data_IF_360947032620
#
_entry.id   IF_360947032620
#
_cell.length_a   1.000
_cell.length_b   1.000
_cell.length_c   1.000
_cell.angle_alpha   90.00
_cell.angle_beta   90.00
_cell.angle_gamma   90.00
#
_symmetry.space_group_name_H-M   'P 1'
#
loop_
_entity.id
_entity.type
_entity.pdbx_description
1 polymer ?
#
# COMPACT_ATOMS: atom_id res chain seq x y z
N UNK A 1 1.37 2.95 16.76
CA UNK A 1 0.79 2.15 16.58
C UNK A 1 1.09 1.55 15.19
N UNK A 2 1.88 0.38 15.28
CA UNK A 2 2.75 -0.60 13.77
C UNK A 2 1.71 -1.05 12.70
N UNK A 3 2.37 -0.42 11.69
CA UNK A 3 1.48 -1.15 10.18
C UNK A 3 2.06 -2.67 10.05
N UNK A 4 1.72 -3.38 10.51
CA UNK A 4 2.20 -5.04 10.30
C UNK A 4 1.43 -5.63 9.19
N UNK A 5 2.27 -5.52 7.61
CA UNK A 5 1.61 -6.24 7.08
C UNK A 5 1.93 -7.69 6.51
N UNK A 6 0.36 -8.54 6.30
CA UNK A 6 0.43 -9.84 6.06
C UNK A 6 -0.25 -9.89 4.46
N UNK A 7 0.59 -10.63 3.24
CA UNK A 7 -0.08 -10.24 1.93
C UNK A 7 -1.25 -10.87 1.84
N UNK A 8 -1.82 -9.91 1.21
CA UNK A 8 -3.70 -10.16 0.39
C UNK A 8 -4.33 -9.96 1.65
N UNK A 9 -3.62 -9.73 3.19
CA UNK A 9 -4.77 -9.85 3.97
C UNK A 9 -5.36 -8.27 4.70
N UNK A 10 -4.10 -7.60 4.44
CA UNK A 10 -4.28 -6.31 5.13
C UNK A 10 -2.97 -5.87 5.96
N UNK A 11 -3.30 -5.39 6.68
CA UNK A 11 -2.77 -4.86 8.45
C UNK A 11 -3.79 -5.40 9.67
N UNK A 12 -2.74 -4.84 10.85
CA UNK A 12 -3.99 -5.50 11.92
C UNK A 12 -5.06 -5.42 12.11
N UNK A 13 -5.41 -3.87 12.07
CA UNK A 13 -6.57 -3.02 12.06
C UNK A 13 -7.05 -2.66 10.91
N UNK A 14 -6.65 -2.85 9.68
CA UNK A 14 -7.53 -2.88 8.38
C UNK A 14 -7.32 -4.01 7.57
N UNK A 15 -8.66 -4.88 7.34
CA UNK A 15 -8.54 -6.47 6.14
C UNK A 15 -9.03 -5.96 4.94
N UNK A 16 -8.85 -6.43 3.89
CA UNK A 16 -9.09 -6.20 2.97
C UNK A 16 -10.23 -6.86 3.10
N UNK A 17 -11.70 -6.11 2.00
CA UNK A 17 -13.20 -7.21 2.05
C UNK A 17 -13.69 -6.18 3.21
N UNK A 18 -13.21 -5.63 3.89
CA UNK A 18 -14.01 -4.99 5.28
C UNK A 18 -14.55 -3.31 4.69
N UNK A 19 -16.21 -3.48 5.08
CA UNK A 19 -16.55 -2.15 4.64
C UNK A 19 -15.83 -1.14 5.13
N UNK A 20 -16.14 -0.10 4.20
CA UNK A 20 -15.56 1.52 4.52
C UNK A 20 -15.83 2.05 5.62
N UNK A 21 -17.23 2.11 6.22
CA UNK A 21 -17.85 2.46 7.69
C UNK A 21 -17.19 1.40 8.37
N UNK A 22 -16.58 0.42 8.31
CA UNK A 22 -15.98 -0.18 9.58
C UNK A 22 -14.91 0.15 9.48
N UNK A 23 -13.99 0.14 8.62
CA UNK A 23 -12.45 0.64 8.36
C UNK A 23 -12.49 2.15 9.13
N UNK A 24 -13.16 2.85 8.94
CA UNK A 24 -13.33 4.34 9.30
C UNK A 24 -13.41 4.13 11.01
N UNK A 25 -13.99 3.28 11.08
CA UNK A 25 -14.41 2.80 12.78
C UNK A 25 -13.45 2.61 13.29
N UNK A 26 -12.59 1.50 12.76
CA UNK A 26 -11.53 1.22 13.49
C UNK A 26 -10.08 1.71 13.44
N UNK A 27 -9.96 2.93 11.98
CA UNK A 27 -8.85 3.69 12.47
C UNK A 27 -9.20 4.88 13.30
N UNK A 28 -10.11 5.47 13.61
CA UNK A 28 -10.64 6.54 14.31
C UNK A 28 -10.04 7.97 14.22
N UNK A 29 -9.65 7.96 13.20
CA UNK A 29 -8.84 9.48 12.97
C UNK A 29 -9.56 10.16 12.25
N UNK A 30 -9.33 11.42 11.68
CA UNK A 30 -9.56 11.97 10.49
C UNK A 30 -9.06 11.61 9.73
N UNK A 31 -10.12 11.59 8.62
CA UNK A 31 -10.07 12.04 7.21
C UNK A 31 -10.06 12.47 6.40
N UNK A 32 -9.58 12.79 5.00
CA UNK A 32 -9.71 13.76 3.80
C UNK A 32 -10.63 12.67 2.80
N UNK A 33 -11.51 13.03 1.72
CA UNK A 33 -11.85 12.18 1.21
C UNK A 33 -11.40 12.61 -0.70
N UNK A 34 -11.03 12.24 -1.29
CA UNK A 34 -10.93 12.51 -2.60
C UNK A 34 -10.51 11.37 -3.58
N UNK A 35 -10.68 11.88 -4.87
CA UNK A 35 -10.92 11.15 -6.46
C UNK A 35 -9.50 11.35 -7.13
N UNK A 36 -8.95 9.90 -7.19
CA UNK A 36 -7.76 9.71 -7.66
C UNK A 36 -7.60 10.24 -9.01
N UNK A 37 -8.01 9.77 -10.05
CA UNK A 37 -8.39 10.18 -11.62
C UNK A 37 -10.04 10.04 -12.15
N UNK A 38 -10.41 10.28 -13.12
CA UNK A 38 -11.24 10.16 -13.67
C UNK A 38 -12.19 8.70 -13.80
N UNK A 39 -11.12 7.78 -13.95
CA UNK A 39 -11.28 6.21 -13.96
C UNK A 39 -11.33 5.41 -12.72
N UNK A 40 -11.21 5.91 -11.42
CA UNK A 40 -11.16 5.32 -10.31
C UNK A 40 -12.57 4.85 -10.28
N UNK A 41 -12.63 3.65 -9.84
CA UNK A 41 -14.26 3.49 -9.61
C UNK A 41 -14.96 3.92 -7.74
N UNK A 42 -14.11 4.16 -7.31
CA UNK A 42 -14.73 5.45 -5.78
C UNK A 42 -13.28 6.24 -5.33
N UNK A 43 -13.74 6.97 -4.43
CA UNK A 43 -12.87 7.77 -3.51
C UNK A 43 -12.48 6.93 -2.67
N UNK A 44 -11.27 7.53 -1.89
CA UNK A 44 -10.02 7.44 -1.31
C UNK A 44 -10.11 8.58 -0.19
N UNK A 45 -9.65 7.30 0.73
CA UNK A 45 -9.70 8.07 2.24
C UNK A 45 -8.18 8.40 2.78
N UNK A 46 -7.96 9.65 2.97
CA UNK A 46 -6.77 9.79 3.42
C UNK A 46 -6.65 10.32 4.80
N UNK A 47 -5.82 9.55 5.58
CA UNK A 47 -5.52 9.31 7.09
C UNK A 47 -4.35 10.35 7.00
N UNK A 48 -4.44 11.86 6.91
CA UNK A 48 -2.83 12.89 6.78
C UNK A 48 -2.13 12.34 8.37
N UNK A 49 -3.08 12.49 9.17
CA UNK A 49 -2.10 12.64 10.51
C UNK A 49 -1.53 10.80 10.92
N UNK A 50 -2.25 9.75 10.04
CA UNK A 50 -1.58 8.79 9.97
C UNK A 50 -0.51 8.56 8.84
N UNK A 51 -0.84 9.09 7.86
CA UNK A 51 0.12 9.34 6.89
C UNK A 51 0.10 7.68 5.83
N UNK A 52 -1.37 7.05 5.86
CA UNK A 52 -1.72 6.36 4.59
C UNK A 52 -3.08 6.52 3.87
N UNK A 53 -3.18 5.74 2.92
CA UNK A 53 -4.54 6.32 1.62
C UNK A 53 -4.93 4.97 1.71
N UNK A 54 -5.87 4.88 1.89
CA UNK A 54 -7.32 3.78 1.49
C UNK A 54 -8.15 4.19 1.03
N UNK A 55 -8.03 2.48 -0.09
CA UNK A 55 -8.96 2.99 -1.77
C UNK A 55 -9.80 1.92 -1.45
N UNK A 56 -10.99 2.03 -2.06
CA UNK A 56 -11.87 1.32 -1.96
C UNK A 56 -12.73 0.92 -3.49
N UNK A 57 -13.15 -0.77 -3.37
CA UNK A 57 -13.94 -1.23 -4.70
C UNK A 57 -15.02 -0.26 -5.04
N UNK A 58 -15.78 -0.87 -5.98
CA UNK A 58 -17.17 0.09 -6.35
C UNK A 58 -18.28 -0.60 -5.10
N UNK A 59 -17.90 -1.42 -4.70
CA UNK A 59 -18.77 -2.13 -3.77
C UNK A 59 -18.39 -1.48 -1.96
N UNK A 60 -17.47 -0.22 -1.93
CA UNK A 60 -17.02 0.19 -0.94
C UNK A 60 -16.40 -0.81 0.09
N UNK A 61 -15.80 -2.04 -0.91
CA UNK A 61 -14.67 -2.73 0.17
C UNK A 61 -13.11 -2.18 0.02
N UNK A 62 -13.11 -2.61 1.44
CA UNK A 62 -11.17 -2.15 1.24
C UNK A 62 -10.59 -2.97 0.49
N UNK A 63 -9.64 -2.62 -0.56
CA UNK A 63 -9.23 -2.95 -1.79
C UNK A 63 -7.59 -2.89 -1.82
N UNK A 64 -7.05 -1.81 -1.17
CA UNK A 64 -5.70 -1.40 -1.04
C UNK A 64 -5.59 -0.24 0.12
N UNK A 65 -4.29 -0.06 0.07
CA UNK A 65 -3.80 0.66 1.17
C UNK A 65 -2.48 1.60 0.42
N UNK A 66 -2.17 2.47 0.81
CA UNK A 66 -0.70 2.82 -0.05
C UNK A 66 -0.12 3.80 1.45
N UNK A 67 0.87 3.28 1.67
CA UNK A 67 2.14 3.95 2.64
C UNK A 67 2.68 4.63 2.12
N UNK A 68 3.20 5.54 3.02
CA UNK A 68 4.16 6.76 3.36
C UNK A 68 5.54 6.64 4.26
N UNK A 69 6.46 7.60 3.61
CA UNK A 69 7.33 7.27 5.12
C UNK A 69 6.91 7.20 6.53
N UNK A 70 5.71 8.28 6.38
CA UNK A 70 5.36 8.87 7.77
C UNK A 70 4.80 7.89 8.37
N UNK A 71 4.05 7.08 7.65
CA UNK A 71 3.00 5.77 8.36
C UNK A 71 4.35 4.31 8.45
N UNK A 72 5.23 4.60 7.47
CA UNK A 72 6.01 3.07 7.63
C UNK A 72 4.93 2.00 7.15
N UNK A 73 5.86 0.74 7.00
CA UNK A 73 5.02 -0.51 6.66
C UNK A 73 5.83 -1.10 6.90
N UNK A 74 5.39 -2.51 7.93
CA UNK A 74 6.52 -3.67 8.57
C UNK A 74 6.37 -4.55 7.68
N UNK A 75 7.15 -5.32 7.21
CA UNK A 75 6.58 -6.90 6.76
C UNK A 75 7.91 -7.68 7.12
N UNK A 76 7.48 -8.80 7.65
CA UNK A 76 8.50 -9.91 8.19
C UNK A 76 9.23 -9.00 9.48
N UNK A 77 8.79 -8.19 10.35
CA UNK A 77 9.78 -7.28 10.93
C UNK A 77 10.54 -6.00 10.40
N UNK A 78 10.29 -5.75 8.92
CA UNK A 78 11.43 -4.89 8.65
C UNK A 78 10.68 -3.93 8.15
N UNK A 79 10.66 -2.36 8.43
CA UNK A 79 9.94 -1.28 7.84
C UNK A 79 11.14 -1.10 6.40
N UNK A 80 9.82 -1.36 5.55
CA UNK A 80 10.35 -1.18 3.90
C UNK A 80 10.93 -0.06 3.96
N UNK A 81 10.17 1.29 4.45
CA UNK A 81 11.20 3.27 4.25
C UNK A 81 12.06 2.93 4.87
N UNK A 82 12.94 2.01 5.57
CA UNK A 82 14.35 2.18 5.76
C UNK A 82 15.24 1.78 4.72
N UNK A 83 14.45 0.84 3.72
CA UNK A 83 15.52 0.60 2.68
C UNK A 83 15.76 0.92 1.64
N UNK A 84 16.80 1.29 1.24
CA UNK A 84 16.93 1.96 -0.34
C UNK A 84 16.05 1.32 -1.43
N UNK A 85 15.51 1.48 -2.32
CA UNK A 85 14.86 1.11 -3.37
C UNK A 85 15.85 -0.26 -4.19
N UNK A 86 17.13 0.23 -4.46
CA UNK A 86 18.38 -0.87 -5.26
C UNK A 86 17.88 -1.84 -3.59
N UNK A 87 18.23 -1.73 -2.28
CA UNK A 87 18.19 -2.79 -1.83
C UNK A 87 17.24 -3.62 -1.53
N UNK A 88 15.64 -3.24 -1.84
CA UNK A 88 14.59 -3.41 -1.78
C UNK A 88 14.42 -4.57 -2.75
N UNK A 89 15.07 -4.26 -3.77
CA UNK A 89 15.18 -5.28 -5.01
C UNK A 89 15.90 -6.08 -4.86
N UNK A 90 17.04 -6.14 -4.42
CA UNK A 90 18.13 -7.24 -4.22
C UNK A 90 17.42 -7.99 -3.22
N UNK A 91 16.70 -7.98 -1.87
CA UNK A 91 16.15 -8.99 -0.99
C UNK A 91 14.81 -9.76 -1.89
N UNK A 92 13.60 -8.47 -2.28
CA UNK A 92 12.75 -9.28 -3.09
C UNK A 92 12.61 -10.14 -4.29
N UNK A 93 13.26 -9.50 -5.19
CA UNK A 93 13.39 -10.39 -6.37
C UNK A 93 14.09 -10.92 -5.89
N UNK A 94 14.49 -11.99 -5.26
CA UNK A 94 15.51 -12.93 -5.03
C UNK A 94 14.27 -13.85 -4.53
N UNK A 95 13.20 -13.67 -4.32
CA UNK A 95 12.47 -14.10 -3.41
C UNK A 95 10.81 -14.42 -4.35
N UNK A 96 10.30 -13.43 -5.44
CA UNK A 96 9.18 -13.19 -5.93
C UNK A 96 9.80 -13.85 -7.69
N UNK A 97 8.32 -14.30 -7.88
CA UNK A 97 8.43 -14.76 -9.22
C UNK A 97 7.60 -14.24 -10.19
N UNK A 98 6.91 -12.93 -9.85
CA UNK A 98 6.23 -12.63 -10.27
C UNK A 98 6.17 -11.06 -10.44
N UNK A 99 7.41 -10.71 -10.79
CA UNK A 99 7.94 -8.95 -10.38
C UNK A 99 7.65 -8.31 -11.80
N UNK A 100 6.85 -7.33 -11.42
CA UNK A 100 7.17 -6.41 -12.70
C UNK A 100 7.26 -4.93 -12.15
N UNK A 101 8.45 -4.65 -13.12
CA UNK A 101 9.14 -3.40 -13.28
C UNK A 101 8.61 -2.41 -13.98
N UNK A 102 8.27 -1.27 -13.48
CA UNK A 102 8.04 -0.08 -14.39
C UNK A 102 9.23 0.82 -14.20
N UNK A 103 9.88 1.00 -15.70
CA UNK A 103 11.34 1.91 -15.52
C UNK A 103 11.06 3.01 -14.42
N UNK A 104 12.35 3.17 -13.83
CA UNK A 104 13.08 4.31 -12.99
C UNK A 104 11.39 4.61 -12.51
N UNK A 105 10.25 4.53 -12.32
CA UNK A 105 9.07 4.51 -11.18
C UNK A 105 8.93 3.48 -10.28
N UNK A 106 9.54 2.03 -10.54
CA UNK A 106 9.41 0.91 -9.21
C UNK A 106 8.98 0.16 -9.72
N UNK A 107 8.31 -1.01 -9.28
CA UNK A 107 8.39 -2.39 -9.22
C UNK A 107 7.07 -2.85 -8.10
N UNK A 108 6.06 -3.63 -8.90
CA UNK A 108 5.31 -4.57 -8.56
C UNK A 108 5.72 -5.63 -8.35
N UNK A 109 5.03 -6.40 -6.80
CA UNK A 109 5.69 -8.21 -6.78
C UNK A 109 3.93 -8.57 -6.37
N UNK A 110 3.22 -8.72 -7.84
CA UNK A 110 2.25 -9.44 -7.80
C UNK A 110 1.81 -10.78 -6.65
N UNK A 111 2.85 -11.42 -6.42
CA UNK A 111 2.66 -12.95 -5.31
C UNK A 111 2.99 -12.54 -4.16
N UNK A 112 3.79 -11.38 -3.86
CA UNK A 112 3.62 -11.08 -2.97
C UNK A 112 2.59 -9.66 -1.90
N UNK A 113 1.93 -8.91 -3.18
CA UNK A 113 1.01 -8.46 -2.82
C UNK A 113 1.45 -7.05 -2.44
N UNK A 114 2.23 -6.52 -3.39
CA UNK A 114 3.00 -5.07 -2.41
C UNK A 114 3.53 -4.35 -3.87
N UNK A 115 3.43 -3.06 -4.46
CA UNK A 115 3.99 -2.46 -5.17
C UNK A 115 4.47 -1.35 -4.43
N UNK A 116 5.59 -0.60 -4.81
CA UNK A 116 6.68 0.17 -4.52
C UNK A 116 6.93 1.51 -5.84
N UNK A 117 6.95 2.79 -5.32
CA UNK A 117 7.31 3.66 -5.91
C UNK A 117 8.33 4.12 -5.49
N UNK A 118 9.50 4.53 -6.16
CA UNK A 118 10.64 5.11 -5.95
C UNK A 118 10.16 6.27 -6.59
N UNK A 119 11.37 7.27 -5.18
CA UNK A 119 11.41 8.67 -5.71
C UNK A 119 11.96 8.70 -7.15
N UNK A 120 12.11 10.15 -7.58
CA UNK A 120 12.15 10.44 -9.24
C UNK A 120 14.01 10.94 -9.15
N UNK A 121 13.98 11.78 -7.94
CA UNK A 121 15.26 12.34 -7.91
C UNK A 121 16.27 11.15 -6.86
N UNK A 122 16.14 10.51 -6.20
CA UNK A 122 17.38 9.64 -5.67
C UNK A 122 16.38 7.98 -5.82
N UNK A 123 17.76 7.27 -4.89
CA UNK A 123 17.39 5.78 -4.10
C UNK A 123 16.30 5.33 -3.66
N UNK A 124 15.10 6.58 -2.32
CA UNK A 124 14.59 6.51 -1.58
C UNK A 124 13.21 5.61 -2.14
N UNK A 125 12.66 4.92 -1.25
CA UNK A 125 11.38 4.59 -1.64
C UNK A 125 10.49 5.45 -1.04
N UNK A 126 9.61 6.19 -2.17
CA UNK A 126 8.35 7.35 -1.98
C UNK A 126 7.25 6.44 -1.28
N UNK A 127 6.15 5.32 -1.51
CA UNK A 127 5.05 4.94 -1.15
C UNK A 127 5.36 3.58 -1.32
N UNK A 128 4.75 2.44 -0.58
CA UNK A 128 4.28 1.36 -0.58
C UNK A 128 3.01 1.16 -0.72
N UNK A 129 2.13 0.46 -1.72
CA UNK A 129 0.80 0.11 -2.06
C UNK A 129 0.78 -1.68 -1.79
N UNK A 130 0.26 -1.68 -0.66
CA UNK A 130 -0.10 -3.31 -0.76
C UNK A 130 -1.73 -3.30 -1.29
N UNK A 131 -2.20 -4.97 -1.30
CA UNK A 131 -3.52 -4.73 -2.52
C UNK A 131 -3.99 -5.95 -2.10
N UNK A 132 -5.35 -6.01 -2.48
CA UNK A 132 -6.10 -7.45 -2.57
C UNK A 132 -5.48 -8.48 -3.82
N UNK A 133 -5.81 -9.66 -3.37
CA UNK A 133 -5.94 -10.86 -4.65
C UNK A 133 -6.65 -10.18 -6.39
N UNK A 134 -7.54 -9.32 -6.10
CA UNK A 134 -8.17 -9.10 -7.06
C UNK A 134 -8.39 -7.69 -7.42
N UNK A 135 -7.17 -6.81 -7.18
CA UNK A 135 -7.15 -5.47 -7.47
C UNK A 135 -6.67 -5.03 -8.56
N UNK A 136 -5.49 -6.13 -9.06
CA UNK A 136 -4.69 -6.01 -10.48
C UNK A 136 -5.89 -7.17 -10.95
N UNK A 137 -6.93 -6.23 -12.16
CA UNK A 137 -8.10 -7.07 -12.75
C UNK A 137 -7.58 -6.62 -14.33
#
# INVERSE_FOLDING_TARGET
MENKFTPFIGIEYIKFGSDRSDVNISINSDSEVFTRNEIAENSTDYYKDLGFFVEYDSNNKCEAIEFTKDSGLLYEGRNLFDLSYSKLRTIYDSISNEMEEEDKLGCTYHDLGFAVSKSTEDDNIESVLIFSKNYWR
#
